data_IF_710481439452
#
_entry.id   IF_710481439452
#
_cell.length_a   1.000
_cell.length_b   1.000
_cell.length_c   1.000
_cell.angle_alpha   90.00
_cell.angle_beta   90.00
_cell.angle_gamma   90.00
#
_symmetry.space_group_name_H-M   'P 1'
#
loop_
_entity.id
_entity.type
_entity.pdbx_description
1 polymer ?
#
# COMPACT_ATOMS: atom_id res chain seq x y z
N UNK A 1 12.63 -18.06 0.72
CA UNK A 1 12.82 -19.77 1.76
C UNK A 1 11.90 -20.38 1.26
N UNK A 2 11.83 -21.46 1.52
CA UNK A 2 10.80 -22.65 1.19
C UNK A 2 9.88 -22.84 2.21
N UNK A 3 8.62 -22.79 2.25
CA UNK A 3 7.34 -23.07 3.04
C UNK A 3 6.23 -23.93 2.37
N UNK A 4 5.79 -24.35 3.35
CA UNK A 4 4.68 -25.04 2.96
C UNK A 4 3.30 -25.06 3.16
N UNK A 5 2.38 -24.60 2.33
CA UNK A 5 0.98 -24.44 2.55
C UNK A 5 0.54 -25.44 2.12
N UNK A 6 -0.18 -25.49 3.03
CA UNK A 6 -1.28 -27.25 3.51
C UNK A 6 -2.87 -26.11 3.91
N UNK A 7 -3.60 -26.94 2.22
CA UNK A 7 -5.03 -26.67 2.21
C UNK A 7 -5.76 -27.91 2.85
N UNK A 8 -6.76 -27.78 3.48
CA UNK A 8 -8.10 -28.27 3.93
C UNK A 8 -9.18 -27.65 3.62
N UNK A 9 -9.67 -28.53 3.02
CA UNK A 9 -11.19 -28.20 2.28
C UNK A 9 -12.35 -29.20 3.32
N UNK A 10 -13.04 -28.61 4.30
CA UNK A 10 -13.94 -29.03 4.87
C UNK A 10 -15.37 -28.10 4.99
N UNK A 11 -16.32 -28.92 5.57
CA UNK A 11 -17.87 -28.44 5.98
C UNK A 11 -17.51 -27.70 7.40
N UNK A 12 -18.64 -26.81 7.79
CA UNK A 12 -18.98 -26.05 8.99
C UNK A 12 -19.25 -27.03 10.06
N UNK A 13 -19.40 -28.49 9.45
CA UNK A 13 -19.75 -29.11 10.85
C UNK A 13 -18.36 -29.88 11.31
N UNK A 14 -17.52 -30.04 10.60
CA UNK A 14 -16.56 -30.66 10.87
C UNK A 14 -15.32 -29.51 11.19
N UNK A 15 -15.40 -28.78 11.39
CA UNK A 15 -14.50 -27.91 11.16
C UNK A 15 -14.25 -27.36 12.71
N UNK A 16 -14.42 -27.82 13.75
CA UNK A 16 -14.30 -27.70 15.31
C UNK A 16 -12.86 -29.07 15.20
N UNK A 17 -13.16 -30.10 14.68
CA UNK A 17 -12.72 -31.52 14.59
C UNK A 17 -11.07 -31.13 14.19
N UNK A 18 -11.22 -30.72 12.73
CA UNK A 18 -10.22 -29.81 11.99
C UNK A 18 -9.38 -29.16 12.63
N UNK A 19 -9.97 -28.02 13.33
CA UNK A 19 -9.20 -26.96 14.34
C UNK A 19 -8.08 -27.64 15.84
N UNK A 20 -9.32 -28.77 15.99
CA UNK A 20 -8.40 -29.63 17.52
C UNK A 20 -7.26 -30.12 16.51
N UNK A 21 -7.18 -30.53 15.55
CA UNK A 21 -6.28 -31.60 14.94
C UNK A 21 -4.50 -30.70 15.05
N UNK A 22 -4.93 -29.47 14.17
CA UNK A 22 -4.59 -28.36 13.84
C UNK A 22 -3.38 -27.89 15.32
N UNK A 23 -4.24 -27.62 15.96
CA UNK A 23 -3.80 -27.01 17.48
C UNK A 23 -3.10 -28.37 18.26
N UNK A 24 -3.32 -29.61 17.99
CA UNK A 24 -2.97 -30.38 19.22
C UNK A 24 -1.50 -30.93 18.15
N UNK A 25 -0.81 -30.47 17.01
CA UNK A 25 -0.12 -30.62 16.09
C UNK A 25 0.99 -28.99 16.32
N UNK A 26 0.64 -28.27 16.99
CA UNK A 26 1.13 -27.16 17.30
C UNK A 26 1.13 -25.81 16.26
N UNK A 27 -0.17 -25.88 15.02
CA UNK A 27 -0.47 -25.16 14.19
C UNK A 27 -1.75 -24.40 14.69
N UNK A 28 -1.20 -22.93 14.74
CA UNK A 28 -2.07 -21.99 16.10
C UNK A 28 -2.42 -21.06 15.17
N UNK A 29 -1.32 -20.48 13.71
CA UNK A 29 -1.75 -19.82 12.70
C UNK A 29 -2.39 -20.27 11.59
N UNK A 30 -3.41 -20.06 10.77
CA UNK A 30 -3.77 -20.45 9.96
C UNK A 30 -4.53 -19.04 8.98
N UNK A 31 -5.33 -19.57 7.81
CA UNK A 31 -5.55 -18.25 7.29
C UNK A 31 -7.40 -19.24 7.14
N UNK A 32 -8.68 -18.58 7.46
CA UNK A 32 -10.07 -19.44 6.99
C UNK A 32 -10.42 -18.40 5.98
N UNK A 33 -11.05 -19.28 4.74
CA UNK A 33 -11.96 -18.78 4.32
C UNK A 33 -13.23 -19.83 3.59
N UNK A 34 -14.49 -19.01 4.74
CA UNK A 34 -15.41 -19.28 4.87
C UNK A 34 -16.79 -18.20 4.80
N UNK A 35 -17.84 -18.30 4.20
CA UNK A 35 -19.03 -17.76 4.25
C UNK A 35 -19.25 -16.76 5.82
N UNK A 36 -18.91 -17.30 6.72
CA UNK A 36 -19.34 -17.03 8.14
C UNK A 36 -17.97 -16.03 7.93
N UNK A 37 -16.69 -16.13 7.45
CA UNK A 37 -15.66 -15.09 7.76
C UNK A 37 -16.05 -14.17 7.08
N UNK A 38 -16.48 -14.59 5.52
CA UNK A 38 -16.96 -13.19 4.74
C UNK A 38 -17.83 -11.78 4.84
N UNK A 39 -18.99 -12.74 5.96
CA UNK A 39 -19.65 -12.23 6.39
C UNK A 39 -19.91 -11.49 7.38
N UNK A 40 -18.58 -11.79 8.11
CA UNK A 40 -18.51 -10.78 9.32
C UNK A 40 -17.73 -9.84 9.04
N UNK A 41 -16.61 -10.04 8.14
CA UNK A 41 -15.76 -8.76 7.39
C UNK A 41 -16.47 -8.08 6.14
N UNK A 42 -17.66 -8.74 5.82
CA UNK A 42 -18.67 -7.56 5.22
C UNK A 42 -19.54 -6.78 5.81
N UNK A 43 -18.99 -6.75 6.92
CA UNK A 43 -20.19 -5.95 7.98
C UNK A 43 -18.81 -5.30 9.22
N UNK A 44 -18.03 -5.29 8.61
CA UNK A 44 -16.77 -4.77 9.52
C UNK A 44 -16.36 -3.83 7.90
N UNK A 45 -16.54 -2.46 8.33
CA UNK A 45 -16.68 -0.87 7.71
C UNK A 45 -15.23 -0.40 7.51
N UNK A 46 -13.79 -1.29 8.36
CA UNK A 46 -12.53 -1.28 7.99
C UNK A 46 -12.03 -1.91 7.38
N UNK A 47 -12.32 -3.25 6.55
CA UNK A 47 -11.51 -3.86 6.14
C UNK A 47 -11.74 -4.48 4.92
N UNK A 48 -10.92 -4.15 3.87
CA UNK A 48 -10.81 -4.86 2.75
C UNK A 48 -10.78 -3.51 1.17
N UNK A 49 -9.23 -3.51 0.28
CA UNK A 49 -9.52 -3.11 -0.74
C UNK A 49 -9.83 -3.77 -1.79
N UNK A 50 -9.90 -5.02 -1.54
CA UNK A 50 -10.03 -5.91 -2.56
C UNK A 50 -10.15 -7.42 -2.21
N UNK A 51 -11.97 -7.42 -2.93
CA UNK A 51 -12.46 -9.59 -2.76
C UNK A 51 -12.47 -10.15 -4.19
N UNK A 52 -11.43 -10.79 -4.29
CA UNK A 52 -11.59 -11.86 -5.53
C UNK A 52 -12.71 -12.25 -5.53
N UNK A 53 -13.44 -11.96 -7.21
CA UNK A 53 -14.92 -12.40 -7.36
C UNK A 53 -15.05 -13.53 -7.19
N UNK A 54 -13.84 -14.83 -6.67
CA UNK A 54 -14.32 -16.46 -6.71
C UNK A 54 -14.46 -16.46 -5.37
N UNK A 55 -13.92 -15.44 -3.99
CA UNK A 55 -14.46 -15.81 -2.83
C UNK A 55 -15.61 -15.65 -2.77
N UNK A 56 -16.01 -14.53 -3.01
CA UNK A 56 -18.01 -14.29 -3.10
C UNK A 56 -19.06 -15.65 -3.30
N UNK A 57 -18.60 -16.52 -4.14
CA UNK A 57 -19.32 -17.48 -4.65
C UNK A 57 -18.73 -18.99 -3.60
N UNK A 58 -18.09 -18.83 -2.45
CA UNK A 58 -18.47 -20.15 -2.11
C UNK A 58 -19.44 -20.45 -1.26
N UNK A 59 -19.89 -21.75 -1.17
CA UNK A 59 -21.25 -22.36 -0.94
C UNK A 59 -21.00 -22.25 0.17
N UNK A 60 -22.47 -22.21 1.05
CA UNK A 60 -22.48 -22.11 2.51
C UNK A 60 -21.67 -22.80 3.56
N UNK A 61 -21.95 -24.22 2.91
CA UNK A 61 -21.87 -25.15 3.91
C UNK A 61 -19.79 -24.83 3.87
N UNK A 62 -19.22 -24.81 3.05
CA UNK A 62 -17.93 -24.97 2.87
C UNK A 62 -17.02 -23.78 3.45
N UNK A 63 -16.05 -24.64 3.84
CA UNK A 63 -14.80 -23.97 4.79
C UNK A 63 -13.52 -24.68 4.15
N UNK A 64 -12.37 -23.53 3.74
CA UNK A 64 -11.32 -23.96 3.67
C UNK A 64 -10.34 -23.07 4.77
N UNK A 65 -9.79 -24.15 4.82
CA UNK A 65 -8.13 -23.75 5.95
C UNK A 65 -6.92 -23.93 5.55
N UNK A 66 -6.00 -22.72 5.14
CA UNK A 66 -4.63 -22.91 4.92
C UNK A 66 -4.12 -22.53 6.50
N UNK A 67 -3.06 -24.05 6.65
CA UNK A 67 -2.00 -23.86 7.32
C UNK A 67 0.04 -24.46 7.18
N UNK A 68 0.43 -23.73 7.74
CA UNK A 68 1.92 -23.16 7.52
C UNK A 68 2.91 -24.51 8.07
N UNK A 69 2.60 -25.70 8.03
CA UNK A 69 3.61 -26.84 8.75
C UNK A 69 5.10 -26.20 8.26
N UNK A 70 6.27 -26.63 9.46
CA UNK A 70 7.26 -26.54 9.32
C UNK A 70 8.18 -27.41 8.32
N UNK A 71 7.64 -28.61 8.25
CA UNK A 71 8.48 -29.17 6.99
C UNK A 71 7.55 -30.71 6.42
N UNK A 72 7.61 -31.14 5.44
CA UNK A 72 6.94 -32.08 4.53
C UNK A 72 6.92 -33.47 5.17
N UNK A 73 7.76 -33.90 6.45
CA UNK A 73 6.90 -34.98 7.18
C UNK A 73 6.07 -34.70 8.11
N UNK A 74 5.35 -33.29 8.46
CA UNK A 74 4.59 -32.86 9.53
C UNK A 74 3.34 -32.82 8.45
N UNK A 75 3.77 -32.28 6.90
CA UNK A 75 2.30 -32.12 6.16
C UNK A 75 2.06 -33.32 5.63
N UNK A 76 2.59 -34.62 5.60
CA UNK A 76 2.35 -36.32 5.31
C UNK A 76 1.38 -36.25 6.23
N UNK A 77 1.99 -36.31 7.59
CA UNK A 77 1.51 -36.77 8.99
C UNK A 77 -0.10 -36.23 9.36
N UNK A 78 -0.04 -35.04 8.66
CA UNK A 78 -1.29 -34.31 8.93
C UNK A 78 -2.23 -34.76 7.67
N UNK A 79 -2.10 -35.08 6.16
CA UNK A 79 -2.80 -35.97 5.61
C UNK A 79 -3.65 -37.22 5.96
N UNK A 80 -2.28 -38.23 6.53
CA UNK A 80 -2.84 -38.81 7.43
C UNK A 80 -4.00 -38.98 8.32
N UNK A 81 -3.99 -37.80 9.45
CA UNK A 81 -4.56 -37.55 10.48
C UNK A 81 -6.45 -36.90 10.16
N UNK A 82 -6.22 -36.27 8.62
CA UNK A 82 -7.74 -35.65 7.89
C UNK A 82 -8.12 -37.06 7.45
N UNK A 83 -7.23 -38.33 7.26
CA UNK A 83 -7.97 -39.26 6.51
C UNK A 83 -9.39 -39.45 6.81
N UNK A 84 -9.59 -39.76 8.46
CA UNK A 84 -10.86 -39.87 9.29
C UNK A 84 -11.91 -39.25 9.22
N UNK A 85 -11.71 -37.80 8.80
CA UNK A 85 -12.93 -37.02 9.20
C UNK A 85 -13.64 -37.04 7.50
N UNK A 86 -14.76 -37.13 8.47
CA UNK A 86 -15.65 -36.97 6.91
C UNK A 86 -15.56 -35.59 5.64
N UNK A 87 -16.11 -35.77 4.88
CA UNK A 87 -15.95 -34.65 3.62
C UNK A 87 -14.91 -33.29 4.18
N UNK A 88 -13.48 -34.24 4.45
CA UNK A 88 -12.67 -33.36 4.01
C UNK A 88 -11.59 -33.72 3.28
N UNK A 89 -11.14 -32.77 2.24
CA UNK A 89 -9.58 -32.99 1.27
C UNK A 89 -8.62 -32.06 2.02
N UNK A 90 -7.76 -32.50 1.98
CA UNK A 90 -6.28 -32.33 2.06
C UNK A 90 -5.42 -32.27 0.96
N UNK A 91 -4.44 -31.03 1.01
CA UNK A 91 -3.49 -30.81 -0.63
C UNK A 91 -2.54 -30.04 0.66
N UNK A 92 -1.18 -30.18 -0.19
CA UNK A 92 -0.04 -29.32 0.06
C UNK A 92 0.78 -28.99 -1.15
N UNK A 93 1.00 -27.61 -1.03
CA UNK A 93 2.13 -27.34 -1.88
C UNK A 93 3.78 -26.71 -1.39
N UNK A 94 4.87 -27.25 -1.50
CA UNK A 94 5.88 -26.83 -1.36
C UNK A 94 6.16 -25.02 -2.41
N UNK A 95 6.10 -24.42 -1.74
CA UNK A 95 6.30 -23.07 -2.21
C UNK A 95 7.50 -22.41 -1.94
N UNK A 96 8.31 -21.45 -3.05
CA UNK A 96 9.34 -20.54 -2.77
C UNK A 96 8.82 -19.31 -2.61
N UNK A 97 9.19 -18.79 -1.49
CA UNK A 97 9.01 -17.06 -1.45
C UNK A 97 9.04 -16.19 -2.58
N UNK A 98 10.34 -16.65 -3.60
CA UNK A 98 10.19 -16.67 -4.95
C UNK A 98 8.89 -16.78 -5.95
N UNK A 99 8.27 -17.59 -5.64
CA UNK A 99 7.24 -17.86 -6.37
C UNK A 99 5.89 -16.89 -6.23
N UNK A 100 5.89 -16.73 -4.50
CA UNK A 100 4.92 -15.52 -4.20
C UNK A 100 4.87 -14.07 -4.07
N UNK A 101 6.55 -14.00 -3.93
CA UNK A 101 7.16 -12.68 -4.34
C UNK A 101 7.01 -12.12 -5.91
N UNK A 102 6.93 -12.86 -6.67
CA UNK A 102 6.31 -13.08 -8.14
C UNK A 102 5.53 -13.16 -9.20
N UNK A 103 4.15 -13.32 -8.06
CA UNK A 103 3.07 -14.04 -8.62
C UNK A 103 2.01 -12.62 -8.76
N UNK A 104 2.40 -11.72 -8.31
CA UNK A 104 1.57 -10.26 -8.15
C UNK A 104 2.51 -9.64 -9.14
N UNK A 105 3.46 -9.70 -9.73
CA UNK A 105 3.84 -9.07 -10.94
C UNK A 105 3.43 -9.48 -11.93
N UNK A 106 2.96 -10.14 -11.95
CA UNK A 106 1.86 -10.57 -13.32
C UNK A 106 0.68 -9.48 -13.60
N UNK A 107 0.37 -9.32 -12.72
CA UNK A 107 -0.70 -8.39 -12.58
C UNK A 107 -0.70 -6.56 -12.29
N UNK A 108 0.46 -6.46 -12.30
CA UNK A 108 1.39 -5.29 -12.52
C UNK A 108 1.68 -4.26 -13.83
N UNK A 109 1.09 -3.91 -13.98
CA UNK A 109 1.42 -3.34 -15.54
C UNK A 109 1.18 -2.27 -15.80
N UNK A 110 1.83 -1.20 -17.08
CA UNK A 110 2.50 0.02 -17.24
C UNK A 110 0.65 0.80 -16.82
N UNK A 111 0.75 2.22 -16.11
CA UNK A 111 -0.25 2.99 -15.80
C UNK A 111 0.12 4.39 -16.36
N UNK A 112 -0.57 4.88 -17.42
CA UNK A 112 -0.56 6.07 -17.49
C UNK A 112 -1.72 7.09 -16.13
N UNK A 113 -0.33 8.20 -15.82
CA UNK A 113 -1.06 8.87 -14.34
C UNK A 113 -1.39 10.11 -15.44
N UNK A 114 -2.49 11.15 -15.57
CA UNK A 114 -2.63 12.25 -16.17
C UNK A 114 -2.04 12.09 -17.46
N UNK A 115 -1.68 13.76 -17.78
CA UNK A 115 -1.43 13.35 -19.15
C UNK A 115 0.63 13.06 -19.19
N UNK A 116 1.08 13.60 -18.34
CA UNK A 116 2.45 13.53 -18.51
C UNK A 116 3.30 12.42 -17.97
N UNK A 117 2.86 11.48 -16.63
CA UNK A 117 3.25 10.31 -15.93
C UNK A 117 3.17 9.24 -16.21
N UNK A 118 4.00 8.32 -16.82
CA UNK A 118 3.80 7.31 -16.66
C UNK A 118 4.51 6.20 -15.20
N UNK A 119 3.73 5.01 -14.83
CA UNK A 119 4.36 4.27 -13.68
C UNK A 119 4.62 2.61 -14.40
N UNK A 120 5.49 2.55 -14.18
CA UNK A 120 6.12 1.40 -14.84
C UNK A 120 7.29 0.41 -14.19
N UNK A 121 6.63 -1.02 -14.06
CA UNK A 121 7.01 -1.89 -12.90
C UNK A 121 8.99 -1.91 -14.02
N UNK A 122 9.62 -1.98 -13.33
CA UNK A 122 11.38 -2.69 -13.74
C UNK A 122 11.50 -3.84 -14.88
N UNK A 123 10.50 -4.55 -14.89
CA UNK A 123 10.55 -5.87 -15.58
C UNK A 123 9.73 -5.43 -16.98
N UNK A 124 8.85 -4.67 -17.10
CA UNK A 124 8.14 -4.28 -18.50
C UNK A 124 9.04 -3.54 -19.42
N UNK A 125 8.95 -3.90 -20.95
CA UNK A 125 9.50 -2.93 -21.59
C UNK A 125 8.39 -2.03 -21.71
N UNK A 126 8.71 -0.46 -22.04
CA UNK A 126 8.21 0.21 -22.39
C UNK A 126 7.34 0.81 -23.50
N UNK A 127 6.03 0.53 -23.69
CA UNK A 127 5.26 0.51 -25.00
C UNK A 127 5.34 1.74 -25.55
N UNK A 128 5.33 1.65 -26.92
CA UNK A 128 5.44 2.94 -28.23
C UNK A 128 4.75 3.52 -27.70
N UNK A 129 3.42 3.51 -27.29
CA UNK A 129 1.95 4.96 -27.30
C UNK A 129 2.57 5.62 -26.15
N UNK A 130 3.78 4.68 -24.93
CA UNK A 130 3.84 5.85 -23.70
C UNK A 130 5.30 6.75 -23.28
N UNK A 131 6.37 6.66 -24.92
CA UNK A 131 7.81 6.55 -24.88
C UNK A 131 7.55 8.51 -24.95
N UNK A 132 6.69 9.35 -24.81
CA UNK A 132 7.04 10.77 -24.39
C UNK A 132 6.08 11.28 -23.05
N UNK A 133 6.14 10.03 -22.61
CA UNK A 133 5.90 10.35 -20.76
C UNK A 133 6.84 10.38 -20.06
N UNK A 134 7.13 10.86 -19.04
CA UNK A 134 8.01 10.95 -18.01
C UNK A 134 7.45 9.87 -17.40
N UNK A 135 8.52 8.67 -17.19
CA UNK A 135 8.51 7.24 -17.03
C UNK A 135 8.97 7.48 -14.97
N UNK A 136 8.01 6.95 -14.26
CA UNK A 136 8.84 6.54 -13.23
C UNK A 136 8.14 4.92 -12.80
N UNK A 137 9.74 4.45 -12.92
CA UNK A 137 9.69 2.49 -13.08
C UNK A 137 9.97 2.56 -11.12
N UNK A 138 8.94 1.50 -11.01
CA UNK A 138 8.78 1.29 -9.46
C UNK A 138 9.24 -0.40 -9.41
N UNK A 139 9.64 -0.79 -8.75
CA UNK A 139 10.15 -1.83 -8.06
C UNK A 139 9.60 -2.28 -6.20
N UNK A 140 8.35 -2.02 -6.29
CA UNK A 140 7.48 -1.95 -4.57
C UNK A 140 8.08 -2.72 -3.82
N UNK A 141 8.37 -4.20 -4.03
CA UNK A 141 8.89 -4.89 -3.18
C UNK A 141 7.63 -5.30 -2.28
N UNK A 142 7.79 -5.15 -1.07
CA UNK A 142 6.94 -4.97 -0.25
C UNK A 142 6.41 -3.99 0.53
N UNK A 143 6.89 -2.93 0.01
CA UNK A 143 6.40 -1.64 0.47
C UNK A 143 5.28 -1.26 -0.02
N UNK A 144 4.59 -0.70 0.67
CA UNK A 144 2.99 0.35 -0.08
C UNK A 144 3.40 1.59 -1.25
N UNK A 145 2.67 1.43 -2.13
CA UNK A 145 2.40 2.42 -3.41
C UNK A 145 3.55 2.01 -4.75
N UNK A 146 2.52 1.12 -4.94
CA UNK A 146 2.82 0.80 -6.47
C UNK A 146 2.25 1.24 -7.56
N UNK A 147 1.21 2.37 -7.09
CA UNK A 147 0.79 3.62 -8.39
C UNK A 147 -0.33 2.98 -8.86
N UNK A 148 -1.08 2.04 -8.39
CA UNK A 148 -2.49 1.61 -9.11
C UNK A 148 -3.44 1.45 -8.23
N UNK A 149 -3.26 2.03 -6.63
CA UNK A 149 -4.39 2.49 -5.95
C UNK A 149 -4.53 3.67 -5.92
N UNK A 150 -6.10 4.16 -5.88
CA UNK A 150 -6.76 5.32 -5.90
C UNK A 150 -5.72 6.49 -5.20
N UNK A 151 -5.05 6.12 -3.67
CA UNK A 151 -4.78 7.35 -3.46
C UNK A 151 -3.56 7.47 -3.79
N UNK A 152 -2.44 6.84 -4.48
CA UNK A 152 -1.53 7.11 -5.36
C UNK A 152 -1.67 7.80 -6.36
N UNK A 153 -2.69 7.17 -7.28
CA UNK A 153 -3.08 7.78 -8.69
C UNK A 153 -3.08 9.20 -7.88
N UNK A 154 -4.21 9.48 -7.23
CA UNK A 154 -4.84 10.98 -6.97
C UNK A 154 -3.74 12.25 -6.35
N UNK A 155 -2.57 11.57 -5.56
CA UNK A 155 -1.86 12.25 -5.19
C UNK A 155 -0.62 12.39 -6.34
N UNK A 156 -0.22 11.61 -7.36
CA UNK A 156 0.10 11.39 -8.55
C UNK A 156 -0.39 12.52 -9.64
N UNK A 157 -1.56 12.70 -10.01
CA UNK A 157 -2.56 13.61 -10.54
C UNK A 157 -2.19 14.51 -9.94
N UNK A 158 -1.72 15.22 -8.47
CA UNK A 158 -2.00 16.40 -7.68
C UNK A 158 -0.37 16.83 -7.90
N UNK A 159 0.22 16.33 -7.85
CA UNK A 159 2.15 16.52 -7.95
C UNK A 159 2.00 16.73 -9.63
N UNK A 160 1.28 16.07 -10.47
CA UNK A 160 1.97 16.64 -12.14
C UNK A 160 1.16 17.92 -12.16
N UNK A 161 -0.02 18.57 -11.29
CA UNK A 161 -0.66 19.98 -11.44
C UNK A 161 0.02 21.34 -10.86
N UNK A 162 0.63 20.64 -9.49
CA UNK A 162 1.50 21.54 -8.67
C UNK A 162 3.03 21.84 -8.54
N UNK A 163 3.60 20.53 -9.01
CA UNK A 163 5.39 20.73 -8.65
C UNK A 163 5.76 21.80 -10.29
N UNK A 164 6.44 22.87 -9.64
CA UNK A 164 7.03 23.60 -10.41
C UNK A 164 8.63 23.07 -10.78
N UNK A 165 9.30 23.74 -11.60
CA UNK A 165 10.58 23.67 -11.76
C UNK A 165 11.06 24.32 -10.74
N UNK A 166 12.38 23.36 -10.00
CA UNK A 166 13.06 24.20 -8.64
C UNK A 166 12.42 24.32 -7.36
N UNK A 167 11.11 23.41 -7.45
CA UNK A 167 10.83 23.35 -6.23
C UNK A 167 11.45 22.39 -5.34
N UNK A 168 11.66 22.77 -3.56
CA UNK A 168 11.55 21.28 -2.78
C UNK A 168 10.73 20.79 -2.57
N UNK A 169 10.21 19.50 -2.34
CA UNK A 169 9.37 18.36 -1.90
C UNK A 169 9.58 17.49 -0.88
N UNK A 170 8.48 17.28 0.04
CA UNK A 170 8.62 16.95 1.10
C UNK A 170 7.77 15.10 1.31
N UNK A 171 8.14 14.09 0.90
CA UNK A 171 7.05 13.01 0.78
C UNK A 171 7.24 12.28 2.42
N UNK A 172 5.89 12.61 2.70
CA UNK A 172 5.87 11.81 3.98
C UNK A 172 5.32 10.47 4.65
N UNK A 173 5.65 9.78 4.66
CA UNK A 173 5.80 8.56 4.56
C UNK A 173 5.33 7.66 2.94
N UNK A 174 6.55 8.00 2.95
CA UNK A 174 6.94 7.42 1.32
C UNK A 174 6.95 6.55 1.01
N UNK A 175 7.01 5.08 1.89
CA UNK A 175 6.37 3.82 0.93
C UNK A 175 7.49 3.33 0.30
N UNK A 176 6.86 3.11 -0.57
CA UNK A 176 8.27 2.62 -2.62
C UNK A 176 9.11 4.25 -2.52
N UNK A 177 8.37 5.09 -2.45
CA UNK A 177 9.25 6.36 -2.46
C UNK A 177 8.53 7.13 -4.20
N UNK A 178 7.41 6.44 -4.55
CA UNK A 178 6.90 6.67 -5.89
C UNK A 178 6.58 8.63 -5.71
N UNK A 179 6.10 8.97 -5.25
CA UNK A 179 5.65 10.56 -4.42
C UNK A 179 6.58 10.86 -5.17
N UNK A 180 7.56 11.31 -4.26
CA UNK A 180 8.97 11.84 -4.35
C UNK A 180 9.94 11.24 -5.76
N UNK A 181 9.87 10.57 -5.98
CA UNK A 181 10.84 10.46 -7.69
C UNK A 181 9.85 10.82 -8.55
N UNK A 182 8.51 10.61 -9.03
CA UNK A 182 7.30 11.69 -9.54
C UNK A 182 7.51 13.04 -9.38
N UNK A 183 7.47 13.42 -8.18
CA UNK A 183 8.16 14.95 -8.24
C UNK A 183 9.37 15.78 -8.56
N UNK A 184 10.31 14.48 -8.33
CA UNK A 184 11.73 14.72 -8.86
C UNK A 184 11.67 14.62 -10.58
N UNK A 185 11.09 13.81 -11.24
CA UNK A 185 10.74 13.94 -12.81
C UNK A 185 10.23 14.97 -13.40
N UNK A 186 9.20 15.41 -12.26
CA UNK A 186 7.99 16.57 -12.58
C UNK A 186 8.94 17.91 -13.17
N UNK A 187 10.18 17.92 -12.40
CA UNK A 187 11.20 19.19 -12.46
C UNK A 187 11.26 19.91 -10.90
N UNK A 188 11.34 19.33 -9.85
CA UNK A 188 11.66 19.70 -8.36
C UNK A 188 12.99 19.27 -8.65
N UNK A 189 13.42 20.37 -7.70
CA UNK A 189 15.15 20.41 -7.38
C UNK A 189 15.36 19.33 -6.26
N UNK A 190 14.79 19.16 -5.24
CA UNK A 190 15.26 18.84 -4.48
C UNK A 190 13.52 18.16 -3.56
N UNK A 191 14.04 16.32 -3.16
CA UNK A 191 13.10 15.54 -2.22
C UNK A 191 13.58 15.64 -0.87
N UNK A 192 13.00 15.61 -0.04
CA UNK A 192 13.41 15.16 1.03
C UNK A 192 12.40 14.01 1.70
N UNK A 193 12.40 12.63 1.64
CA UNK A 193 11.33 11.60 1.89
C UNK A 193 11.80 10.93 3.22
N UNK A 194 10.70 10.86 3.52
CA UNK A 194 10.36 9.91 5.16
C UNK A 194 9.38 8.93 5.25
N UNK A 195 10.27 7.85 6.06
CA UNK A 195 9.51 6.87 6.35
C UNK A 195 9.33 6.26 7.70
N UNK A 196 8.57 5.80 8.86
CA UNK A 196 8.98 4.86 9.56
C UNK A 196 9.61 3.96 9.70
N UNK A 197 9.17 2.86 8.81
CA UNK A 197 9.70 1.40 8.64
C UNK A 197 11.48 1.57 7.83
N UNK A 198 12.11 1.27 7.82
CA UNK A 198 13.30 0.34 7.37
C UNK A 198 13.21 0.22 6.20
N UNK A 199 12.15 -1.04 5.93
CA UNK A 199 12.05 -1.89 5.14
C UNK A 199 11.89 -0.38 3.93
N UNK A 200 11.13 0.52 4.17
CA UNK A 200 10.44 1.25 3.17
C UNK A 200 11.20 2.21 2.66
N UNK A 201 12.37 2.97 3.69
CA UNK A 201 13.55 3.76 3.67
C UNK A 201 14.52 3.30 2.32
N UNK A 202 15.01 1.54 2.69
CA UNK A 202 15.73 1.00 1.79
C UNK A 202 14.88 1.18 0.20
N UNK A 203 13.60 0.42 0.38
CA UNK A 203 12.99 0.18 -0.88
C UNK A 203 13.26 1.86 -1.62
N UNK A 204 12.40 2.99 -1.28
CA UNK A 204 12.70 4.03 -1.92
C UNK A 204 14.58 4.38 -2.50
N UNK A 205 14.80 4.24 -1.53
CA UNK A 205 16.71 4.42 -2.13
C UNK A 205 16.86 3.86 -3.11
N UNK A 206 16.46 2.40 -3.53
CA UNK A 206 16.58 1.50 -4.43
C UNK A 206 15.86 2.05 -5.50
N UNK A 207 14.67 2.45 -5.43
CA UNK A 207 13.73 3.46 -6.29
C UNK A 207 14.25 4.86 -7.16
N UNK A 208 14.60 5.23 -6.29
CA UNK A 208 15.63 6.62 -6.41
C UNK A 208 16.52 6.28 -7.69
N UNK A 209 17.17 5.39 -7.03
CA UNK A 209 18.28 5.05 -8.33
C UNK A 209 17.92 4.36 -9.03
N UNK A 210 16.98 3.64 -9.10
CA UNK A 210 16.53 3.32 -10.58
C UNK A 210 15.91 4.36 -11.36
N UNK A 211 15.75 4.86 -11.14
CA UNK A 211 15.51 6.33 -11.80
C UNK A 211 16.10 7.34 -11.78
N UNK A 212 17.31 7.17 -11.38
CA UNK A 212 18.68 8.09 -12.09
C UNK A 212 18.14 9.45 -10.81
N UNK A 213 17.39 9.51 -10.24
CA UNK A 213 17.04 10.96 -9.25
C UNK A 213 17.91 10.84 -7.83
N UNK A 214 18.78 9.96 -7.48
CA UNK A 214 18.91 9.72 -6.30
C UNK A 214 19.87 10.85 -5.81
N UNK A 215 20.44 11.24 -6.79
CA UNK A 215 21.37 13.00 -6.57
C UNK A 215 20.02 14.15 -5.97
N UNK A 216 19.10 14.42 -6.60
CA UNK A 216 17.99 15.12 -5.67
C UNK A 216 17.25 14.40 -4.42
N UNK A 217 17.02 13.06 -4.04
CA UNK A 217 16.61 12.74 -3.07
C UNK A 217 17.05 11.81 -2.21
N UNK A 218 16.94 12.69 -0.64
CA UNK A 218 17.38 12.46 0.69
C UNK A 218 15.80 11.57 0.89
N UNK A 219 16.43 10.18 1.52
CA UNK A 219 15.65 8.98 2.45
C UNK A 219 15.69 8.99 3.44
N UNK A 220 15.22 9.43 4.60
CA UNK A 220 15.38 9.61 5.99
C UNK A 220 14.52 8.27 6.73
N UNK A 221 14.89 7.85 8.05
CA UNK A 221 14.16 6.83 8.93
C UNK A 221 13.92 7.11 9.76
N UNK A 222 12.54 7.95 9.74
CA UNK A 222 12.17 8.59 10.71
C UNK A 222 10.25 9.15 10.93
N UNK A 223 9.69 9.77 12.29
CA UNK A 223 8.29 9.50 12.34
C UNK A 223 8.15 11.25 11.63
N UNK A 224 7.19 11.17 10.49
CA UNK A 224 6.71 12.16 10.29
C UNK A 224 7.96 13.72 9.94
N UNK A 225 7.60 14.77 10.46
CA UNK A 225 8.32 15.62 10.02
C UNK A 225 9.51 16.24 11.16
N UNK A 226 9.66 15.01 12.34
CA UNK A 226 10.47 14.93 13.32
C UNK A 226 12.18 15.08 12.83
N UNK A 227 12.77 14.90 11.58
CA UNK A 227 14.01 14.35 11.28
C UNK A 227 14.06 14.76 9.93
N UNK A 228 13.78 15.78 9.41
CA UNK A 228 13.37 17.17 8.41
C UNK A 228 13.72 18.37 8.87
N UNK A 229 14.81 19.05 8.22
CA UNK A 229 15.44 20.55 8.36
C UNK A 229 14.76 21.23 7.22
N UNK A 230 14.37 22.42 7.29
CA UNK A 230 14.22 23.31 6.39
C UNK A 230 12.67 23.55 6.10
N UNK A 231 12.37 23.88 5.06
CA UNK A 231 11.03 24.49 4.13
C UNK A 231 10.65 23.79 2.67
N UNK A 232 9.48 23.39 2.04
CA UNK A 232 9.32 22.80 1.02
C UNK A 232 8.27 23.75 0.24
N UNK A 233 8.28 23.46 -1.10
CA UNK A 233 7.19 24.29 -1.27
C UNK A 233 5.78 23.36 -1.60
N UNK A 234 5.95 21.94 -1.51
CA UNK A 234 5.05 21.32 -1.61
C UNK A 234 5.41 20.13 -0.15
N UNK A 235 4.50 19.65 0.69
CA UNK A 235 4.63 18.59 1.26
C UNK A 235 3.70 17.54 0.41
N UNK A 236 3.57 16.33 0.24
CA UNK A 236 2.49 15.32 0.04
C UNK A 236 2.49 13.99 1.41
N UNK A 237 2.01 13.46 1.47
CA UNK A 237 1.31 12.66 2.51
C UNK A 237 0.40 11.52 1.87
N UNK A 238 0.75 10.36 1.97
CA UNK A 238 -0.49 9.18 1.52
C UNK A 238 -0.40 7.92 2.45
N UNK A 239 -1.41 8.88 3.65
CA UNK A 239 -1.45 7.83 5.25
C UNK A 239 -2.65 8.19 5.43
N UNK A 240 -2.74 7.25 6.72
CA UNK A 240 -4.14 7.74 7.17
C UNK A 240 -4.58 8.66 7.93
N UNK A 241 -5.53 9.17 8.09
CA UNK A 241 -6.19 10.23 8.44
C UNK A 241 -6.02 10.72 10.05
N UNK A 242 -5.72 9.71 10.88
CA UNK A 242 -5.52 10.11 12.12
C UNK A 242 -4.02 10.43 12.33
N UNK A 243 -2.92 10.26 11.13
CA UNK A 243 -1.55 10.44 11.36
C UNK A 243 -1.58 11.96 10.48
N UNK A 244 -2.56 12.24 9.56
CA UNK A 244 -2.31 13.15 9.19
C UNK A 244 -3.12 14.46 9.93
N UNK A 245 -3.68 14.45 10.84
CA UNK A 245 -4.44 15.63 11.56
C UNK A 245 -3.27 15.03 12.61
N UNK A 246 -2.45 14.45 12.72
CA UNK A 246 -1.14 15.46 13.64
C UNK A 246 0.04 15.88 13.46
N UNK A 247 0.09 15.83 11.97
CA UNK A 247 1.59 15.99 11.25
C UNK A 247 0.53 17.41 10.57
N UNK A 248 -0.66 17.85 11.17
CA UNK A 248 -0.95 19.46 10.24
C UNK A 248 -0.21 20.32 11.24
N UNK A 249 -0.24 20.37 12.39
CA UNK A 249 0.53 21.35 13.22
C UNK A 249 1.68 21.79 12.91
N UNK A 250 2.84 20.52 12.66
CA UNK A 250 4.06 20.61 11.50
C UNK A 250 4.21 21.40 10.38
N UNK A 251 2.95 21.07 9.76
CA UNK A 251 3.44 21.84 8.55
C UNK A 251 3.21 23.49 8.02
N UNK A 252 3.15 24.11 8.91
CA UNK A 252 3.58 25.67 9.00
C UNK A 252 4.77 25.57 9.37
N UNK A 253 5.69 25.12 10.20
CA UNK A 253 7.38 25.25 10.28
C UNK A 253 8.01 24.72 8.82
N UNK A 254 7.45 23.73 8.23
CA UNK A 254 7.98 22.86 7.10
C UNK A 254 7.44 23.55 5.63
N UNK A 255 6.77 24.20 5.34
CA UNK A 255 6.12 24.85 4.52
C UNK A 255 6.38 26.43 4.11
N UNK A 256 7.19 27.21 2.75
CA UNK A 256 7.02 28.09 2.46
C UNK A 256 5.65 28.85 2.60
N UNK A 257 5.73 29.70 2.31
CA UNK A 257 4.63 30.70 2.43
C UNK A 257 3.54 30.30 1.50
N UNK A 258 2.35 30.04 1.41
CA UNK A 258 1.39 29.83 0.33
C UNK A 258 2.02 28.40 0.03
N UNK A 259 2.67 27.20 0.45
CA UNK A 259 3.19 26.04 -0.10
C UNK A 259 2.01 25.17 0.07
N UNK A 260 2.36 24.38 -0.53
CA UNK A 260 1.16 23.07 -0.99
C UNK A 260 1.18 21.88 -0.03
N UNK A 261 0.12 21.67 0.65
CA UNK A 261 -0.18 20.22 1.21
C UNK A 261 -0.91 19.28 0.24
N UNK A 262 -0.14 18.34 -0.23
CA UNK A 262 -1.36 17.36 -0.67
C UNK A 262 -1.64 15.78 0.18
N UNK A 263 -2.74 15.30 0.56
CA UNK A 263 -2.72 14.22 1.49
C UNK A 263 -4.12 13.74 1.38
N UNK A 264 -3.20 12.66 1.03
CA UNK A 264 -4.21 11.42 0.83
C UNK A 264 -4.00 10.19 1.28
N UNK A 265 -5.03 9.01 1.13
CA UNK A 265 -5.35 7.73 2.23
C UNK A 265 -6.21 8.10 3.45
N UNK A 266 -6.85 8.80 2.71
CA UNK A 266 -8.36 9.25 3.41
C UNK A 266 -9.52 8.68 3.46
N UNK A 267 -10.37 7.76 3.89
CA UNK A 267 -11.28 7.52 3.50
C UNK A 267 -12.51 8.43 3.85
N UNK A 268 -13.76 8.66 2.92
CA UNK A 268 -14.50 9.84 2.56
C UNK A 268 -15.06 9.87 3.97
N UNK A 269 -14.78 9.09 4.91
CA UNK A 269 -16.01 9.42 6.19
C UNK A 269 -15.08 10.43 7.33
N UNK A 270 -13.97 10.52 6.88
CA UNK A 270 -12.74 11.18 8.01
C UNK A 270 -12.36 12.46 6.78
N UNK A 271 -13.26 12.66 5.51
CA UNK A 271 -12.71 13.97 5.08
C UNK A 271 -12.80 15.08 6.12
N UNK A 272 -13.90 15.17 6.82
CA UNK A 272 -14.17 16.68 7.40
C UNK A 272 -13.40 16.81 8.87
N UNK A 273 -12.92 15.57 9.23
CA UNK A 273 -11.58 15.51 10.58
C UNK A 273 -10.52 16.28 9.98
N UNK A 274 -9.95 15.45 8.80
CA UNK A 274 -8.94 16.38 7.89
C UNK A 274 -8.99 18.07 7.62
N UNK A 275 -10.43 18.22 7.23
CA UNK A 275 -10.46 19.67 6.58
C UNK A 275 -10.85 20.86 8.43
N UNK A 276 -11.21 20.25 8.95
CA UNK A 276 -11.66 21.27 10.14
C UNK A 276 -10.24 20.99 10.90
N UNK A 277 -9.07 20.22 10.91
CA UNK A 277 -7.74 20.21 11.53
C UNK A 277 -7.04 21.31 10.68
N UNK A 278 -6.80 21.05 8.94
CA UNK A 278 -6.50 21.85 8.08
C UNK A 278 -6.84 23.77 7.96
N UNK A 279 -7.93 23.86 8.19
CA UNK A 279 -8.74 25.74 8.71
C UNK A 279 -8.34 25.80 9.48
N UNK A 280 -8.43 25.02 10.80
CA UNK A 280 -7.78 25.53 12.19
C UNK A 280 -6.74 25.75 12.38
N UNK A 281 -5.42 25.76 11.47
CA UNK A 281 -4.07 25.02 11.01
C UNK A 281 -4.23 26.53 10.00
N UNK A 282 -5.24 27.30 9.72
CA UNK A 282 -4.93 28.58 8.86
C UNK A 282 -4.30 27.85 7.28
N UNK A 283 -5.06 26.33 6.82
CA UNK A 283 -4.77 26.26 5.77
C UNK A 283 -6.35 26.53 4.85
N UNK A 284 -5.59 27.37 3.54
CA UNK A 284 -7.16 27.10 2.26
C UNK A 284 -7.10 25.86 1.79
N UNK A 285 -8.80 25.29 1.74
CA UNK A 285 -8.81 24.21 0.68
C UNK A 285 -8.93 24.26 -0.37
N UNK A 286 -7.88 23.91 -1.15
CA UNK A 286 -8.34 24.24 -2.85
C UNK A 286 -8.65 23.05 -3.09
N UNK A 287 -8.84 22.22 -3.05
CA UNK A 287 -9.86 20.70 -3.71
C UNK A 287 -9.64 19.47 -2.72
N UNK A 288 -11.04 19.13 -3.07
CA UNK A 288 -11.17 17.59 -2.76
C UNK A 288 -11.55 17.10 -3.58
N UNK A 289 -10.78 15.66 -3.96
CA UNK A 289 -10.84 14.94 -5.14
C UNK A 289 -11.65 13.40 -4.43
N UNK A 290 -12.12 13.04 -4.87
CA UNK A 290 -12.80 11.31 -4.46
C UNK A 290 -12.81 10.50 -5.52
N UNK A 291 -12.13 8.97 -5.10
CA UNK A 291 -12.56 8.37 -6.07
C UNK A 291 -12.38 6.93 -5.01
N UNK A 292 -13.30 5.86 -5.45
CA UNK A 292 -13.97 4.80 -4.74
C UNK A 292 -13.64 4.46 -3.69
N UNK A 293 -14.44 5.61 -2.51
CA UNK A 293 -14.36 5.51 -1.19
C UNK A 293 -12.92 5.89 -0.47
N UNK A 294 -12.30 6.50 -1.20
CA UNK A 294 -11.45 7.29 -0.99
C UNK A 294 -10.55 8.81 -1.27
N UNK A 295 -10.26 9.39 -0.74
CA UNK A 295 -10.30 11.12 -0.97
C UNK A 295 -9.03 11.51 -0.69
N UNK A 296 -8.54 12.72 -1.25
CA UNK A 296 -7.34 13.59 -1.73
C UNK A 296 -7.85 14.80 -0.83
N UNK A 297 -7.24 15.57 -0.46
CA UNK A 297 -7.59 16.46 0.21
C UNK A 297 -5.83 17.49 -0.14
N UNK A 298 -6.22 19.18 -0.63
CA UNK A 298 -5.50 19.74 -1.21
C UNK A 298 -5.40 21.11 -0.18
N UNK A 299 -4.66 21.53 0.48
CA UNK A 299 -4.70 22.58 1.22
C UNK A 299 -3.25 23.33 0.75
N UNK A 300 -3.43 24.97 1.35
CA UNK A 300 -2.96 26.02 1.04
C UNK A 300 -2.46 26.73 2.24
N UNK A 301 -1.01 26.93 2.52
CA UNK A 301 -1.05 27.64 3.56
C UNK A 301 -1.15 29.10 3.47
N UNK A 302 -1.91 29.90 4.17
CA UNK A 302 -2.30 30.97 4.28
C UNK A 302 -0.90 31.65 5.03
N UNK A 303 -0.39 32.87 4.69
CA UNK A 303 0.26 34.08 5.12
C UNK A 303 -0.82 34.75 6.27
N UNK A 304 -0.42 34.66 7.70
CA UNK A 304 -0.54 36.15 8.57
C UNK A 304 -0.17 36.96 8.81
#
# INVERSE_FOLDING_TARGET
MKYIEFKIETDTSHKEEVLNILYDNNLFEYMESSKEVIDELGRSKDSWDFVDENVLNIDSDAVELTAFPENEEMAKNLINLFKSIENTKTSYLIKDDEDWANNWKKYYHQVPIAEKLLIKPSWEDLEEEFKDRLIVEIDPGMAFGTGTHETTYMCLEALEKYVKDDDVVFDVGCGSGILGIAAAKLGAKEIVAVDLDEKCVETSIENAKLNHVDDKMEVHLGNLLDVVDGTANIIVSNIIAEIITGLVFDLREHLVPNGIFIASGIIEEKIQMVVDELERNEFEILDIKKKNGWSLIIGRSIDV
#
